data_IF_428880916957
#
_entry.id   IF_428880916957
#
_cell.length_a   1.000
_cell.length_b   1.000
_cell.length_c   1.000
_cell.angle_alpha   90.00
_cell.angle_beta   90.00
_cell.angle_gamma   90.00
#
_symmetry.space_group_name_H-M   'P 1'
#
loop_
_entity.id
_entity.type
_entity.pdbx_description
1 polymer ?
#
# COMPACT_ATOMS: atom_id res chain seq x y z
N UNK A 1 52.94 -82.66 -9.55
CA UNK A 1 52.85 -81.76 -8.48
C UNK A 1 52.17 -80.65 -8.71
N UNK A 2 50.50 -80.26 -8.53
CA UNK A 2 49.92 -78.88 -8.95
C UNK A 2 49.57 -77.87 -7.80
N UNK A 3 50.12 -76.68 -7.92
CA UNK A 3 50.29 -75.75 -6.64
C UNK A 3 48.84 -75.14 -6.93
N UNK A 4 47.82 -75.02 -5.99
CA UNK A 4 46.46 -74.06 -5.92
C UNK A 4 46.76 -73.00 -5.27
N UNK A 5 46.95 -71.82 -5.85
CA UNK A 5 47.31 -70.75 -5.23
C UNK A 5 45.40 -70.14 -5.09
N UNK A 6 44.86 -69.89 -3.66
CA UNK A 6 44.02 -69.12 -3.27
C UNK A 6 44.06 -67.52 -2.61
N UNK A 7 43.77 -67.00 -3.94
CA UNK A 7 43.96 -65.89 -4.28
C UNK A 7 41.78 -65.06 -3.42
N UNK A 8 43.01 -64.43 -2.00
CA UNK A 8 41.76 -64.11 -0.89
C UNK A 8 40.78 -62.45 -1.56
N UNK A 9 39.88 -62.70 -1.95
CA UNK A 9 39.30 -61.59 -2.07
C UNK A 9 38.60 -60.43 -1.02
N UNK A 10 39.36 -59.32 -0.74
CA UNK A 10 38.82 -58.51 -0.02
C UNK A 10 37.45 -57.59 -0.23
N UNK A 11 36.71 -57.97 0.45
CA UNK A 11 35.64 -57.20 0.05
C UNK A 11 35.70 -55.91 0.71
N UNK A 12 36.16 -54.42 0.00
CA UNK A 12 35.49 -52.88 0.90
C UNK A 12 34.06 -52.66 0.55
N UNK A 13 33.43 -52.66 1.91
CA UNK A 13 32.33 -51.63 2.30
C UNK A 13 32.52 -50.14 2.23
N UNK A 14 32.16 -49.84 1.24
CA UNK A 14 32.39 -47.68 1.34
C UNK A 14 30.87 -47.93 1.81
N UNK A 15 31.24 -47.13 2.76
CA UNK A 15 29.94 -46.51 3.83
C UNK A 15 29.84 -45.17 3.04
N UNK A 16 28.65 -44.83 2.36
CA UNK A 16 28.31 -43.57 1.94
C UNK A 16 27.52 -42.95 3.07
N UNK A 17 27.99 -41.78 3.70
CA UNK A 17 27.76 -41.25 4.81
C UNK A 17 26.56 -40.19 3.75
N UNK A 18 25.35 -40.32 3.90
CA UNK A 18 24.55 -39.65 3.25
C UNK A 18 24.71 -37.84 4.26
N UNK A 19 25.13 -37.29 4.22
CA UNK A 19 25.10 -35.82 4.94
C UNK A 19 23.86 -35.55 4.69
N UNK A 20 22.59 -35.33 5.49
CA UNK A 20 22.08 -34.66 4.96
C UNK A 20 22.16 -32.87 5.19
N UNK A 21 21.10 -32.13 4.43
CA UNK A 21 21.88 -30.88 4.41
C UNK A 21 21.23 -30.43 5.47
N UNK A 22 22.10 -30.01 6.67
CA UNK A 22 21.94 -29.30 7.53
C UNK A 22 21.31 -27.75 6.77
N UNK A 23 20.05 -27.79 6.66
CA UNK A 23 19.43 -26.50 6.47
C UNK A 23 19.63 -25.44 7.22
N UNK A 24 20.30 -24.36 6.85
CA UNK A 24 20.53 -23.25 7.72
C UNK A 24 19.38 -22.60 8.04
N UNK A 25 19.02 -22.00 8.86
CA UNK A 25 17.97 -21.61 9.60
C UNK A 25 17.43 -20.55 8.78
N UNK A 26 16.80 -20.45 8.02
CA UNK A 26 16.35 -19.55 6.92
C UNK A 26 16.47 -18.18 7.69
N UNK A 27 16.91 -16.80 7.13
CA UNK A 27 16.90 -15.75 7.51
C UNK A 27 15.26 -15.33 7.62
N UNK A 28 15.06 -14.54 8.92
CA UNK A 28 13.56 -13.91 8.41
C UNK A 28 13.74 -12.96 7.50
N UNK A 29 12.40 -12.95 6.35
CA UNK A 29 12.29 -12.31 5.18
C UNK A 29 11.19 -11.10 5.63
N UNK A 30 10.95 -10.24 4.97
CA UNK A 30 9.92 -9.37 5.25
C UNK A 30 8.99 -9.65 4.88
N UNK A 31 9.16 -10.44 3.48
CA UNK A 31 8.20 -10.78 2.56
C UNK A 31 7.35 -12.32 3.96
N UNK A 32 8.32 -12.80 4.98
CA UNK A 32 7.41 -13.88 5.46
C UNK A 32 6.83 -13.17 6.95
N UNK A 33 7.15 -12.06 7.11
CA UNK A 33 6.61 -11.16 8.03
C UNK A 33 5.20 -10.68 7.51
N UNK A 34 5.50 -10.14 6.11
CA UNK A 34 4.49 -9.86 5.74
C UNK A 34 3.19 -10.67 5.65
N UNK A 35 3.58 -11.98 5.15
CA UNK A 35 2.91 -12.86 5.00
C UNK A 35 1.99 -13.27 6.37
N UNK A 36 2.92 -13.21 7.92
CA UNK A 36 2.88 -13.80 9.32
C UNK A 36 1.37 -12.41 9.43
N UNK A 37 1.67 -11.28 9.38
CA UNK A 37 0.79 -10.27 9.75
C UNK A 37 -0.28 -10.49 9.01
N UNK A 38 -0.30 -10.61 7.61
CA UNK A 38 -1.72 -10.92 6.98
C UNK A 38 -2.16 -11.95 7.74
N UNK A 39 -2.12 -13.12 7.72
CA UNK A 39 -2.77 -13.93 8.62
C UNK A 39 -2.32 -15.49 7.27
N UNK A 40 -1.15 -15.07 6.78
CA UNK A 40 -1.08 -16.37 5.79
C UNK A 40 0.02 -17.05 5.88
N UNK A 41 0.14 -18.24 5.86
CA UNK A 41 1.48 -18.90 6.56
C UNK A 41 2.59 -18.76 5.54
N UNK A 42 3.76 -18.02 6.25
CA UNK A 42 5.43 -17.77 6.06
C UNK A 42 5.70 -19.12 4.90
N UNK A 43 6.84 -18.87 4.03
CA UNK A 43 7.62 -19.63 3.54
C UNK A 43 7.86 -21.13 5.17
N UNK A 44 8.23 -21.95 4.23
CA UNK A 44 8.31 -23.62 4.74
C UNK A 44 9.82 -23.53 6.20
N UNK A 45 10.78 -22.26 5.42
CA UNK A 45 11.71 -22.28 6.22
C UNK A 45 12.23 -21.04 7.51
N UNK A 46 10.81 -20.37 7.52
CA UNK A 46 10.67 -19.31 8.21
C UNK A 46 10.88 -19.69 9.47
N UNK A 47 11.51 -18.77 10.51
CA UNK A 47 11.41 -18.83 11.85
C UNK A 47 9.91 -18.70 12.86
N UNK A 48 8.95 -17.87 11.66
CA UNK A 48 7.44 -17.43 12.37
C UNK A 48 6.81 -18.93 11.72
N UNK A 49 7.51 -20.20 10.97
CA UNK A 49 6.42 -20.83 10.67
C UNK A 49 6.27 -21.68 12.05
N UNK A 50 6.83 -21.94 12.90
CA UNK A 50 6.44 -22.28 14.04
C UNK A 50 5.15 -21.61 15.01
N UNK A 51 5.03 -20.24 15.22
CA UNK A 51 4.28 -19.22 15.45
C UNK A 51 2.80 -19.20 15.19
N UNK A 52 2.50 -20.10 14.19
CA UNK A 52 1.23 -20.80 12.98
C UNK A 52 0.32 -21.08 13.75
N UNK A 53 0.94 -22.06 14.58
CA UNK A 53 0.47 -23.24 15.22
C UNK A 53 -0.01 -22.17 17.06
N UNK A 54 -0.07 -21.00 16.95
CA UNK A 54 -0.66 -20.54 18.22
C UNK A 54 -1.88 -20.01 18.17
N UNK A 55 -2.98 -20.28 18.68
CA UNK A 55 -4.52 -20.26 18.88
C UNK A 55 -4.62 -18.66 18.29
N UNK A 56 -4.37 -17.85 18.88
CA UNK A 56 -3.93 -16.15 18.42
C UNK A 56 -3.57 -16.24 17.45
N UNK A 57 -2.59 -16.39 16.82
CA UNK A 57 -2.47 -16.58 15.38
C UNK A 57 -3.30 -17.26 14.37
N UNK A 58 -3.98 -18.10 14.50
CA UNK A 58 -5.28 -19.21 14.22
C UNK A 58 -6.09 -18.21 13.88
N UNK A 59 -7.00 -17.53 14.84
CA UNK A 59 -8.12 -16.38 15.30
C UNK A 59 -7.82 -15.61 14.46
N UNK A 60 -6.36 -14.95 14.32
CA UNK A 60 -6.46 -13.55 13.32
C UNK A 60 -6.52 -13.84 11.86
N UNK A 61 -5.79 -15.08 11.49
CA UNK A 61 -5.80 -15.45 10.02
C UNK A 61 -6.80 -16.16 9.78
N UNK A 62 -7.54 -16.55 10.54
CA UNK A 62 -9.31 -16.76 9.77
C UNK A 62 -9.97 -15.23 10.05
N UNK A 63 -10.12 -14.27 11.01
CA UNK A 63 -10.07 -12.80 10.61
C UNK A 63 -10.60 -12.25 9.06
N UNK A 64 -8.71 -12.21 9.12
CA UNK A 64 -8.47 -11.92 7.84
C UNK A 64 -8.86 -12.32 6.54
N UNK A 65 -8.54 -13.45 6.36
CA UNK A 65 -9.37 -14.73 5.54
C UNK A 65 -10.98 -14.15 5.17
N UNK A 66 -11.86 -13.56 5.94
CA UNK A 66 -13.09 -13.68 6.34
C UNK A 66 -13.23 -11.86 5.61
N UNK A 67 -12.39 -11.29 6.59
CA UNK A 67 -12.28 -9.95 5.95
C UNK A 67 -12.16 -9.03 4.90
N UNK A 68 -10.73 -9.93 4.06
CA UNK A 68 -10.43 -9.88 2.90
C UNK A 68 -11.36 -10.36 1.69
N UNK A 69 -11.33 -11.25 2.03
CA UNK A 69 -12.66 -12.09 1.06
C UNK A 69 -14.33 -11.49 0.85
N UNK A 70 -14.79 -10.87 2.04
CA UNK A 70 -15.44 -9.85 1.65
C UNK A 70 -15.19 -8.46 0.85
N UNK A 71 -14.02 -8.03 1.66
CA UNK A 71 -13.38 -6.91 0.91
C UNK A 71 -13.63 -7.09 -0.35
N UNK A 72 -12.64 -8.33 -1.05
CA UNK A 72 -12.48 -8.76 -2.52
C UNK A 72 -13.88 -8.76 -2.91
N UNK A 73 -14.54 -9.17 -2.75
CA UNK A 73 -16.20 -9.75 -3.47
C UNK A 73 -16.88 -7.67 -3.42
N UNK A 74 -16.73 -7.83 -2.32
CA UNK A 74 -17.70 -6.13 -2.24
C UNK A 74 -16.91 -4.99 -3.52
N UNK A 75 -15.65 -5.27 -2.94
CA UNK A 75 -14.88 -3.57 -3.94
C UNK A 75 -13.87 -4.14 -4.78
N UNK A 76 -13.53 -4.86 -4.57
CA UNK A 76 -11.65 -5.03 -5.17
C UNK A 76 -11.59 -5.70 -6.75
N UNK A 77 -12.63 -6.55 -6.50
CA UNK A 77 -12.83 -7.14 -7.54
C UNK A 77 -13.47 -5.95 -8.71
N UNK A 78 -14.90 -5.63 -8.17
CA UNK A 78 -15.42 -5.05 -9.04
C UNK A 78 -14.60 -3.19 -9.81
N UNK A 79 -13.97 -3.06 -8.63
CA UNK A 79 -12.83 -1.98 -9.09
C UNK A 79 -11.80 -2.13 -10.00
N UNK A 80 -11.33 -3.65 -10.15
CA UNK A 80 -10.11 -3.54 -11.31
C UNK A 80 -11.03 -4.56 -12.55
N UNK A 81 -11.76 -4.77 -12.35
CA UNK A 81 -13.01 -5.15 -13.75
C UNK A 81 -13.42 -3.54 -14.34
N UNK A 82 -13.89 -2.63 -13.22
CA UNK A 82 -14.04 -1.15 -13.59
C UNK A 82 -12.58 -0.52 -14.71
N UNK A 83 -11.92 -0.78 -13.74
CA UNK A 83 -9.95 -0.19 -14.24
C UNK A 83 -10.24 -0.59 -15.69
N UNK A 84 -10.03 -2.34 -16.09
CA UNK A 84 -9.84 -2.49 -17.50
C UNK A 84 -10.58 -1.73 -17.78
N UNK A 85 -11.97 -1.68 -18.01
CA UNK A 85 -12.64 -1.17 -19.29
C UNK A 85 -12.04 0.76 -19.38
N UNK A 86 -11.81 1.17 -17.98
CA UNK A 86 -12.09 2.58 -18.31
C UNK A 86 -10.82 3.32 -18.30
N UNK A 87 -9.40 2.78 -18.15
CA UNK A 87 -8.15 2.92 -17.98
C UNK A 87 -7.44 2.35 -18.79
N UNK A 88 -7.38 3.23 -20.08
CA UNK A 88 -7.01 2.41 -21.81
C UNK A 88 -5.23 2.67 -21.66
N UNK A 89 -4.66 3.26 -20.94
CA UNK A 89 -3.22 3.65 -20.80
C UNK A 89 -2.59 4.16 -19.88
N UNK A 90 -2.44 3.88 -19.00
CA UNK A 90 -2.41 3.73 -17.52
C UNK A 90 -0.76 3.98 -17.66
N UNK A 91 -0.39 4.78 -16.52
CA UNK A 91 0.94 5.57 -16.65
C UNK A 91 1.67 4.59 -15.36
N UNK A 92 3.37 4.38 -15.87
CA UNK A 92 4.30 3.43 -14.93
C UNK A 92 4.16 4.08 -13.60
N UNK A 93 3.97 5.41 -12.64
CA UNK A 93 4.13 5.90 -11.95
C UNK A 93 2.60 6.70 -11.34
N UNK A 94 2.37 6.06 -10.04
CA UNK A 94 1.01 6.45 -9.29
C UNK A 94 1.23 6.82 -8.41
N UNK A 95 0.80 8.42 -8.43
CA UNK A 95 0.65 9.26 -7.21
C UNK A 95 -0.71 9.08 -6.19
N UNK A 96 -0.42 8.83 -4.63
CA UNK A 96 -1.76 8.99 -4.37
C UNK A 96 -1.45 9.23 -2.93
N UNK A 97 -1.60 11.16 -2.73
CA UNK A 97 -1.76 11.49 -1.80
C UNK A 97 -2.94 11.39 -1.00
N UNK A 98 -2.23 12.06 0.61
CA UNK A 98 -3.26 11.68 1.57
C UNK A 98 -3.86 10.27 1.44
N UNK A 99 -3.23 9.44 1.19
CA UNK A 99 -3.34 7.92 1.25
C UNK A 99 -3.80 7.41 2.51
N UNK A 100 -2.63 7.54 3.52
CA UNK A 100 -2.16 6.72 4.50
C UNK A 100 -1.83 5.67 3.96
N UNK A 101 -1.66 4.49 4.92
CA UNK A 101 -1.09 3.06 4.12
C UNK A 101 -1.46 2.37 2.89
N UNK A 102 -2.44 3.09 2.47
CA UNK A 102 -3.76 2.36 1.55
C UNK A 102 -2.93 1.75 0.36
N UNK A 103 -2.24 1.21 0.20
CA UNK A 103 -1.76 0.24 -1.34
C UNK A 103 -2.89 -0.64 -1.54
N UNK A 104 -3.64 -1.10 -0.63
CA UNK A 104 -4.92 -1.72 -1.15
C UNK A 104 -5.60 -1.25 -2.34
N UNK A 105 -5.89 0.00 -2.34
CA UNK A 105 -7.00 0.72 -2.79
C UNK A 105 -6.22 1.20 -4.61
N UNK A 106 -4.71 1.72 -3.73
CA UNK A 106 -3.45 1.74 -5.15
C UNK A 106 -3.53 1.20 -5.69
N UNK A 107 -3.32 -0.67 -5.45
CA UNK A 107 -3.07 -1.86 -6.70
C UNK A 107 -4.43 -1.68 -7.37
N UNK A 108 -5.53 -2.18 -6.94
CA UNK A 108 -6.86 -2.10 -7.03
C UNK A 108 -6.76 -1.25 -8.59
N UNK A 109 -6.87 -0.28 -8.51
CA UNK A 109 -7.19 1.14 -9.65
C UNK A 109 -6.33 1.11 -10.30
N UNK A 110 -4.67 0.44 -10.22
CA UNK A 110 -3.76 0.77 -10.87
C UNK A 110 -2.60 -0.34 -10.77
N UNK A 111 -3.19 -1.47 -11.26
CA UNK A 111 -2.19 -2.78 -11.49
C UNK A 111 -1.24 -2.69 -11.89
N UNK A 112 -1.32 -2.57 -12.96
CA UNK A 112 0.13 -1.85 -14.23
C UNK A 112 1.44 -1.16 -13.20
N UNK A 113 0.51 -0.04 -12.44
CA UNK A 113 2.08 1.01 -12.50
C UNK A 113 3.25 -0.03 -11.67
N UNK A 114 4.14 0.59 -12.09
CA UNK A 114 5.68 0.05 -11.78
C UNK A 114 6.15 0.79 -10.18
N UNK A 115 5.65 1.82 -10.00
CA UNK A 115 6.18 3.24 -9.07
C UNK A 115 4.67 3.20 -8.61
N UNK A 116 4.77 3.26 -6.89
CA UNK A 116 3.82 3.97 -6.22
C UNK A 116 4.11 4.75 -5.38
N UNK A 117 3.77 6.18 -5.03
CA UNK A 117 3.76 7.13 -4.53
C UNK A 117 2.76 7.10 -3.74
N UNK A 118 2.98 7.01 -1.92
CA UNK A 118 1.88 6.93 -1.27
C UNK A 118 2.35 7.79 -0.10
N UNK A 119 1.59 8.96 0.56
CA UNK A 119 1.94 9.98 1.46
C UNK A 119 0.75 9.90 2.69
N UNK A 120 1.23 10.47 3.60
CA UNK A 120 -0.08 10.77 4.93
C UNK A 120 1.14 11.52 5.81
N UNK A 121 0.37 12.12 7.19
CA UNK A 121 1.31 12.44 8.45
C UNK A 121 1.77 11.15 8.94
N UNK A 122 1.17 9.96 9.17
CA UNK A 122 1.58 9.27 9.96
C UNK A 122 3.04 8.32 9.46
N UNK A 123 3.91 8.64 10.44
CA UNK A 123 5.94 8.01 10.00
C UNK A 123 5.46 6.47 10.28
N UNK A 124 6.24 5.88 8.78
CA UNK A 124 6.51 4.63 8.56
C UNK A 124 6.40 3.99 9.87
N UNK A 125 7.34 3.71 10.77
CA UNK A 125 8.25 2.88 11.55
C UNK A 125 9.23 2.58 11.27
N UNK A 126 9.41 1.06 12.58
CA UNK A 126 10.30 0.64 11.89
C UNK A 126 10.33 -0.76 11.42
N UNK A 127 11.04 -1.12 10.89
CA UNK A 127 10.95 -2.46 9.63
C UNK A 127 10.38 -3.49 10.85
N UNK A 128 9.49 -4.51 10.85
CA UNK A 128 9.08 -5.50 11.58
C UNK A 128 9.70 -6.27 11.77
N UNK A 129 10.32 -6.52 12.86
CA UNK A 129 10.82 -8.09 13.70
C UNK A 129 10.34 -8.76 14.51
N UNK A 130 9.69 -9.76 14.22
CA UNK A 130 8.53 -10.17 14.62
C UNK A 130 9.38 -11.21 16.21
N UNK A 131 10.45 -11.76 15.83
CA UNK A 131 11.43 -12.49 17.13
C UNK A 131 11.73 -11.57 18.07
N UNK A 132 11.90 -10.37 18.01
CA UNK A 132 11.97 -9.70 18.92
C UNK A 132 10.17 -9.38 20.06
N UNK A 133 9.31 -10.26 19.83
CA UNK A 133 8.26 -9.96 20.59
C UNK A 133 8.37 -10.31 21.67
N UNK A 134 8.11 -10.30 23.10
CA UNK A 134 8.11 -11.05 23.87
C UNK A 134 7.51 -12.29 23.75
N UNK A 135 7.66 -13.22 24.63
CA UNK A 135 6.89 -14.42 24.88
C UNK A 135 5.40 -14.35 25.37
N UNK A 136 4.26 -14.64 23.89
CA UNK A 136 2.83 -14.11 24.24
C UNK A 136 2.44 -13.17 24.39
N UNK A 137 3.53 -12.10 23.58
CA UNK A 137 3.07 -10.91 22.88
C UNK A 137 2.64 -10.75 21.81
N UNK A 138 2.84 -12.26 21.10
CA UNK A 138 2.43 -11.93 19.20
C UNK A 138 0.92 -11.86 19.28
N UNK A 139 -0.20 -12.65 20.36
CA UNK A 139 -1.63 -11.92 20.17
C UNK A 139 -1.92 -10.89 20.40
N UNK A 140 -1.31 -10.24 21.10
CA UNK A 140 -1.43 -8.65 21.21
C UNK A 140 -1.39 -7.78 20.60
N UNK A 141 0.08 -8.09 19.89
CA UNK A 141 0.54 -7.02 18.44
C UNK A 141 -0.41 -7.31 17.73
N UNK A 142 -1.07 -8.98 17.30
CA UNK A 142 -2.27 -8.98 15.90
C UNK A 142 -2.94 -8.42 16.23
N UNK A 143 -3.65 -8.20 17.36
CA UNK A 143 -4.94 -7.57 17.85
C UNK A 143 -5.22 -6.22 17.42
N UNK A 144 -3.76 -5.69 18.17
CA UNK A 144 -3.58 -3.97 17.52
C UNK A 144 -3.28 -3.82 16.47
N UNK A 145 -3.13 -4.94 15.30
CA UNK A 145 -3.06 -4.44 14.01
C UNK A 145 -4.32 -4.68 13.37
N UNK A 146 -5.12 -5.99 13.81
CA UNK A 146 -6.75 -5.76 13.52
C UNK A 146 -7.49 -4.52 13.50
N UNK A 147 -7.39 -4.22 14.62
CA UNK A 147 -7.84 -2.73 15.45
C UNK A 147 -7.69 -1.72 14.39
N UNK A 148 -6.25 -1.14 14.32
CA UNK A 148 -5.54 -0.33 12.91
C UNK A 148 -6.32 -0.50 11.83
N UNK A 149 -6.42 -1.69 11.12
CA UNK A 149 -7.40 -1.82 10.07
C UNK A 149 -9.29 -1.69 9.99
N UNK A 150 -9.43 -1.77 10.91
CA UNK A 150 -11.22 -2.23 11.10
C UNK A 150 -11.60 -1.07 10.00
N UNK A 151 -11.55 -0.25 10.18
CA UNK A 151 -12.15 1.35 9.38
C UNK A 151 -11.83 0.69 8.34
N UNK A 152 -10.60 0.66 7.43
CA UNK A 152 -10.60 0.38 5.87
C UNK A 152 -11.08 -1.11 5.66
N UNK A 153 -11.14 -2.16 6.18
CA UNK A 153 -11.67 -3.35 6.17
C UNK A 153 -13.36 -3.15 6.11
N UNK A 154 -13.66 -2.40 7.01
CA UNK A 154 -15.06 -2.16 6.82
C UNK A 154 -16.06 -1.13 6.19
N UNK A 155 -15.53 -0.30 5.78
CA UNK A 155 -15.30 1.01 5.15
C UNK A 155 -14.84 1.04 3.90
N UNK A 156 -14.17 2.02 3.42
CA UNK A 156 -12.95 2.22 2.33
C UNK A 156 -11.82 3.42 2.30
N UNK A 157 -11.52 3.70 3.82
CA UNK A 157 -10.81 4.43 3.75
C UNK A 157 -10.40 4.36 5.63
N UNK A 158 -8.93 4.82 5.71
CA UNK A 158 -8.57 4.99 7.47
C UNK A 158 -9.17 6.06 8.19
N UNK A 159 -9.55 5.81 9.58
CA UNK A 159 -9.33 6.93 10.49
C UNK A 159 -8.18 6.24 11.39
N UNK A 160 -7.13 7.62 11.03
CA UNK A 160 -6.04 8.05 10.81
C UNK A 160 -5.72 8.57 12.68
N UNK A 161 -6.74 8.70 13.05
CA UNK A 161 -6.48 9.28 14.88
C UNK A 161 -6.73 7.81 15.45
N UNK A 162 -7.56 6.54 14.97
CA UNK A 162 -7.71 5.77 15.69
C UNK A 162 -6.19 4.89 15.25
N UNK A 163 -5.95 4.72 14.25
CA UNK A 163 -4.36 4.23 13.36
C UNK A 163 -3.41 4.19 14.40
N UNK A 164 -3.09 5.48 15.26
CA UNK A 164 -2.22 6.43 15.47
C UNK A 164 -2.02 5.77 16.90
N UNK A 165 -3.41 5.44 17.57
CA UNK A 165 -3.30 5.30 18.88
C UNK A 165 -2.76 3.50 19.28
N UNK A 166 -3.38 2.96 18.28
CA UNK A 166 -3.30 1.17 18.03
C UNK A 166 -1.64 0.81 17.44
N UNK A 167 -0.80 1.17 16.85
CA UNK A 167 0.44 1.40 16.38
C UNK A 167 1.32 2.75 16.36
N UNK A 168 1.56 3.18 17.77
CA UNK A 168 1.86 4.21 18.50
C UNK A 168 3.51 3.70 18.95
N UNK A 169 3.30 2.67 19.65
CA UNK A 169 4.14 1.82 20.31
C UNK A 169 4.65 0.54 20.00
N UNK A 170 5.63 0.15 20.23
CA UNK A 170 6.63 -1.46 20.00
C UNK A 170 6.81 -1.57 18.77
N UNK A 171 6.87 -3.13 18.70
CA UNK A 171 7.27 -3.77 17.33
C UNK A 171 6.54 -3.74 15.85
N UNK A 172 5.35 -3.44 16.29
CA UNK A 172 4.49 -3.04 14.80
C UNK A 172 4.09 -2.01 15.32
N UNK A 173 5.20 -0.70 14.94
CA UNK A 173 4.55 0.67 14.80
C UNK A 173 4.78 1.40 13.75
N UNK A 174 3.46 2.35 13.81
CA UNK A 174 3.74 2.87 12.26
C UNK A 174 2.85 2.06 11.17
N UNK A 175 3.27 2.86 10.02
CA UNK A 175 2.25 2.50 8.90
C UNK A 175 3.14 1.02 7.92
N UNK A 176 4.13 0.65 8.42
CA UNK A 176 5.33 -0.17 8.11
C UNK A 176 4.22 -1.84 8.02
N UNK A 177 3.39 -1.98 9.44
CA UNK A 177 3.21 -3.49 9.22
C UNK A 177 1.82 -3.41 8.15
N UNK A 178 0.97 -2.35 8.00
CA UNK A 178 -0.02 -2.52 7.15
C UNK A 178 -0.24 -2.65 5.79
N UNK A 179 1.14 -1.37 5.10
CA UNK A 179 2.09 -2.07 3.70
C UNK A 179 2.25 -3.35 3.66
N UNK A 180 2.70 -4.00 4.95
CA UNK A 180 3.02 -5.50 4.67
C UNK A 180 2.21 -6.04 4.14
N UNK A 181 0.76 -6.14 5.31
CA UNK A 181 -0.45 -6.95 4.90
C UNK A 181 -1.49 -6.49 3.59
N UNK A 182 -0.94 -5.16 3.52
CA UNK A 182 -1.45 -5.14 1.91
C UNK A 182 -0.70 -5.65 0.66
N UNK A 183 0.12 -5.71 0.82
CA UNK A 183 1.28 -6.40 -0.59
C UNK A 183 0.96 -7.90 -0.22
N UNK A 184 1.10 -8.24 0.99
CA UNK A 184 1.37 -10.05 0.65
C UNK A 184 -0.65 -10.28 0.65
N UNK A 185 -1.80 -9.28 0.84
CA UNK A 185 -3.13 -9.77 0.48
C UNK A 185 -3.43 -9.41 -0.86
N UNK A 186 -2.41 -8.45 -1.93
CA UNK A 186 -2.51 -8.15 -2.92
C UNK A 186 -1.54 -9.16 -3.63
N UNK A 187 -1.16 -10.35 -2.99
CA UNK A 187 -0.33 -11.35 -3.90
C UNK A 187 0.89 -10.92 -3.98
N UNK A 188 1.40 -9.75 -3.61
CA UNK A 188 2.86 -9.59 -3.79
C UNK A 188 3.73 -10.05 -3.23
N UNK A 189 5.31 -10.28 -3.78
CA UNK A 189 6.49 -10.75 -2.61
C UNK A 189 7.00 -9.79 -2.75
N UNK A 190 7.58 -9.43 -1.48
CA UNK A 190 8.52 -8.12 -0.70
C UNK A 190 9.96 -8.58 -1.11
N UNK A 191 10.94 -7.77 -1.43
CA UNK A 191 11.83 -7.99 -1.80
C UNK A 191 13.44 -7.27 -1.04
N UNK A 192 12.69 -6.42 -1.02
CA UNK A 192 13.45 -5.46 -0.11
C UNK A 192 12.60 -4.08 0.49
N UNK A 193 13.10 -3.56 1.64
CA UNK A 193 12.82 -2.53 2.17
C UNK A 193 13.56 -2.08 2.84
N UNK A 194 13.78 -0.91 2.34
CA UNK A 194 14.44 0.60 3.27
C UNK A 194 14.13 1.44 3.38
N UNK A 195 14.16 2.14 4.77
CA UNK A 195 14.20 3.14 5.08
C UNK A 195 14.54 4.53 4.39
N UNK A 196 14.18 5.56 4.54
CA UNK A 196 15.02 6.47 3.35
C UNK A 196 14.59 8.00 3.95
N UNK A 197 15.00 8.70 3.14
CA UNK A 197 14.59 9.90 3.98
C UNK A 197 14.95 11.07 2.67
N UNK A 198 14.03 12.16 2.20
CA UNK A 198 14.35 13.05 1.39
C UNK A 198 14.99 14.14 1.98
N UNK A 199 15.71 14.93 1.25
CA UNK A 199 16.69 16.08 1.41
C UNK A 199 15.38 16.95 0.86
N UNK A 200 16.29 18.47 1.12
CA UNK A 200 14.79 19.66 0.39
C UNK A 200 15.19 20.33 -0.75
N UNK A 201 15.94 19.32 -1.63
CA UNK A 201 15.94 19.42 -2.84
C UNK A 201 15.34 18.05 -3.62
N UNK A 202 14.69 16.96 -2.46
CA UNK A 202 13.98 15.82 -3.00
C UNK A 202 15.15 15.06 -3.38
N UNK A 203 16.58 14.97 -3.14
CA UNK A 203 16.84 14.09 -3.50
C UNK A 203 16.53 12.55 -2.22
N UNK A 204 16.62 11.18 -2.68
CA UNK A 204 16.65 10.40 -1.80
C UNK A 204 17.35 9.51 -0.90
N UNK A 205 17.84 9.44 0.13
CA UNK A 205 19.03 8.93 1.06
C UNK A 205 18.65 7.71 1.52
N UNK A 206 19.14 6.73 1.86
CA UNK A 206 19.46 5.47 2.85
C UNK A 206 19.52 5.88 4.27
N UNK A 207 19.04 4.77 5.07
CA UNK A 207 19.18 5.10 6.59
C UNK A 207 20.66 5.25 7.03
N UNK A 208 21.92 4.45 6.41
CA UNK A 208 22.93 4.77 6.66
C UNK A 208 24.42 6.07 6.00
N UNK A 209 23.55 6.71 5.42
CA UNK A 209 23.55 8.40 5.15
C UNK A 209 23.30 9.17 6.03
N UNK A 210 24.39 10.11 5.88
CA UNK A 210 24.30 11.45 7.09
C UNK A 210 23.43 12.67 6.20
N UNK A 211 21.81 12.58 5.69
CA UNK A 211 22.01 13.87 4.71
C UNK A 211 21.05 14.97 5.52
N UNK A 212 21.88 15.25 6.36
CA UNK A 212 21.40 16.70 7.53
C UNK A 212 20.23 16.37 8.63
N UNK A 213 19.60 17.85 8.45
CA UNK A 213 18.99 17.93 9.08
C UNK A 213 17.32 18.64 8.56
N UNK A 214 16.29 18.63 8.65
CA UNK A 214 14.79 18.82 7.59
C UNK A 214 14.92 17.98 6.67
N UNK A 215 14.45 16.47 7.09
CA UNK A 215 14.46 15.05 6.02
C UNK A 215 12.88 15.30 5.93
N UNK A 216 12.28 15.03 5.07
CA UNK A 216 11.12 14.00 4.77
C UNK A 216 11.38 12.61 5.16
N UNK A 217 10.83 11.67 5.91
CA UNK A 217 11.09 10.52 6.30
C UNK A 217 10.09 9.55 5.42
N UNK A 218 10.46 8.49 5.04
CA UNK A 218 9.79 7.51 4.17
C UNK A 218 10.83 5.89 4.53
N UNK A 219 10.17 5.08 3.37
CA UNK A 219 10.43 3.21 3.26
C UNK A 219 10.11 3.57 1.73
N UNK A 220 11.28 2.57 1.36
CA UNK A 220 11.06 2.35 -0.49
C UNK A 220 10.47 0.71 -0.12
N UNK A 221 10.12 -0.10 -0.25
CA UNK A 221 9.46 -1.35 -1.32
C UNK A 221 9.74 -1.46 -2.31
N UNK A 222 10.54 -2.78 -2.68
CA UNK A 222 11.40 -3.46 -3.72
C UNK A 222 10.05 -4.86 -3.45
N UNK A 223 9.08 -4.97 -4.81
CA UNK A 223 8.25 -6.26 -4.57
C UNK A 223 8.29 -6.70 -5.47
N UNK A 224 7.95 -8.16 -6.03
CA UNK A 224 7.29 -8.47 -6.89
C UNK A 224 5.83 -8.76 -7.49
N UNK A 225 5.37 -8.19 -8.56
CA UNK A 225 3.78 -8.51 -8.84
C UNK A 225 3.20 -9.93 -9.16
N UNK A 226 2.14 -10.18 -9.57
CA UNK A 226 1.96 -11.31 -9.85
C UNK A 226 2.04 -11.74 -11.14
N UNK A 227 2.86 -10.38 -11.72
CA UNK A 227 3.19 -10.73 -12.96
C UNK A 227 4.66 -10.86 -13.16
N UNK A 228 5.20 -11.50 -12.02
CA UNK A 228 7.06 -11.78 -11.64
C UNK A 228 7.80 -10.06 -11.63
N UNK A 229 6.82 -9.37 -12.54
CA UNK A 229 7.73 -7.64 -12.39
C UNK A 229 7.96 -7.06 -11.01
N UNK A 230 9.62 -6.87 -11.21
CA UNK A 230 9.54 -5.94 -9.94
C UNK A 230 8.79 -4.80 -10.07
N UNK A 231 8.44 -3.95 -8.93
CA UNK A 231 8.01 -2.88 -8.96
C UNK A 231 8.12 -2.29 -7.53
N UNK A 232 8.18 -1.10 -7.17
CA UNK A 232 8.38 0.19 -6.18
C UNK A 232 7.38 0.98 -5.30
N UNK A 233 7.50 0.93 -4.46
CA UNK A 233 5.82 1.19 -3.54
C UNK A 233 7.42 2.30 -2.51
N UNK A 234 7.00 3.33 -2.93
CA UNK A 234 7.58 4.89 -1.61
C UNK A 234 6.15 4.83 -0.46
N UNK A 235 6.50 5.12 0.51
CA UNK A 235 5.59 5.94 1.31
C UNK A 235 6.49 7.23 1.64
N UNK A 236 6.03 8.02 1.85
CA UNK A 236 6.54 9.42 2.82
C UNK A 236 5.86 9.86 4.04
N UNK A 237 5.95 9.90 5.23
CA UNK A 237 5.39 11.15 6.06
C UNK A 237 5.68 12.18 5.84
N UNK A 238 4.68 12.85 5.43
CA UNK A 238 4.56 14.62 5.01
C UNK A 238 3.61 15.14 5.31
N UNK A 239 3.63 16.63 5.87
CA UNK A 239 2.52 16.90 5.72
C UNK A 239 2.43 18.08 4.50
N UNK A 240 1.23 17.87 3.77
CA UNK A 240 0.74 18.46 2.12
C UNK A 240 0.49 19.68 2.75
N UNK A 241 0.31 20.77 3.60
CA UNK A 241 0.27 22.10 3.73
C UNK A 241 0.98 22.87 2.55
N UNK A 242 0.86 23.49 1.68
CA UNK A 242 1.55 24.63 1.22
C UNK A 242 2.95 24.98 2.36
N UNK A 243 2.94 25.05 3.78
CA UNK A 243 4.17 25.55 4.49
C UNK A 243 4.91 24.17 4.21
N UNK A 244 4.95 22.86 4.20
CA UNK A 244 5.46 21.98 4.58
C UNK A 244 5.84 21.65 2.86
N UNK A 245 4.46 21.26 2.07
CA UNK A 245 5.03 20.75 0.73
C UNK A 245 5.90 21.28 -0.01
N UNK A 246 6.52 22.81 -0.02
CA UNK A 246 7.38 23.51 -0.78
C UNK A 246 8.78 23.27 0.01
N UNK A 247 8.98 22.90 0.59
CA UNK A 247 10.43 22.94 1.61
C UNK A 247 10.47 20.96 1.81
N UNK A 248 9.71 20.17 2.25
CA UNK A 248 10.11 19.07 2.43
C UNK A 248 10.94 18.18 1.14
N UNK A 249 10.87 18.87 0.13
CA UNK A 249 11.56 18.23 -1.35
C UNK A 249 10.76 16.85 -1.57
N UNK A 250 9.70 16.57 -1.15
CA UNK A 250 8.28 15.53 -1.79
C UNK A 250 7.98 15.82 -2.55
N UNK A 251 7.34 16.72 -3.00
CA UNK A 251 6.74 17.22 -4.65
C UNK A 251 8.09 17.47 -5.49
N UNK A 252 9.32 17.47 -5.20
CA UNK A 252 10.59 17.37 -6.04
C UNK A 252 10.60 16.48 -6.64
N UNK A 253 10.55 15.53 -5.19
CA UNK A 253 10.89 14.00 -5.85
C UNK A 253 9.72 13.55 -6.66
N UNK A 254 8.72 13.83 -6.19
CA UNK A 254 7.83 13.09 -7.15
C UNK A 254 7.81 13.66 -8.61
N UNK A 255 8.60 15.08 -8.73
CA UNK A 255 8.52 15.54 -10.24
C UNK A 255 9.86 14.66 -10.97
N UNK A 256 10.51 13.63 -10.46
CA UNK A 256 11.90 13.43 -10.60
C UNK A 256 10.85 11.98 -11.18
N UNK A 257 9.94 11.28 -10.89
CA UNK A 257 9.30 10.27 -11.39
C UNK A 257 8.71 10.21 -12.73
N UNK A 258 8.64 11.40 -13.19
CA UNK A 258 7.66 11.62 -14.57
C UNK A 258 6.04 11.66 -14.40
N UNK A 259 5.63 12.25 -15.35
CA UNK A 259 4.05 11.94 -15.15
C UNK A 259 3.76 10.96 -14.94
N UNK A 260 2.56 10.43 -13.67
CA UNK A 260 1.94 9.64 -13.60
C UNK A 260 0.31 9.79 -13.50
N UNK A 261 -0.06 8.31 -13.24
CA UNK A 261 -1.69 8.96 -12.82
C UNK A 261 -1.92 9.10 -11.30
N UNK A 262 -3.67 9.41 -10.65
CA UNK A 262 -3.47 10.17 -9.65
C UNK A 262 -4.52 9.62 -9.07
N UNK A 263 -4.57 9.10 -7.47
CA UNK A 263 -5.82 9.07 -7.06
C UNK A 263 -6.13 9.74 -5.62
N UNK A 264 -7.35 10.31 -5.71
CA UNK A 264 -7.43 10.76 -4.50
C UNK A 264 -8.72 10.48 -3.69
N UNK A 265 -8.83 10.14 -2.65
CA UNK A 265 -10.19 9.44 -2.07
C UNK A 265 -9.85 9.58 -0.76
N UNK A 266 -10.97 10.14 0.47
CA UNK A 266 -11.24 10.59 1.47
C UNK A 266 -10.48 11.74 2.07
N UNK A 267 -10.01 12.24 1.35
CA UNK A 267 -8.68 13.89 0.88
C UNK A 267 -9.68 14.93 1.97
N UNK A 268 -9.88 14.73 3.16
CA UNK A 268 -10.75 15.44 3.88
C UNK A 268 -11.18 16.63 3.37
N UNK A 269 -11.68 16.72 1.83
CA UNK A 269 -11.99 18.32 1.47
C UNK A 269 -10.67 18.86 1.45
N UNK A 270 -9.20 18.71 1.66
CA UNK A 270 -8.11 19.68 1.90
C UNK A 270 -7.96 20.34 0.38
N UNK A 271 -8.44 19.61 -0.56
CA UNK A 271 -7.64 19.87 -2.12
C UNK A 271 -8.77 21.12 -2.26
N UNK A 272 -10.00 21.82 -1.48
CA UNK A 272 -10.68 23.00 -1.40
C UNK A 272 -10.00 24.19 -1.02
N UNK A 273 -9.12 23.70 -0.15
CA UNK A 273 -8.78 24.93 0.62
C UNK A 273 -7.10 25.13 0.23
N UNK A 274 -7.16 27.21 0.18
CA UNK A 274 -5.57 27.67 -0.55
C UNK A 274 -4.51 27.03 0.00
N UNK A 275 -4.79 26.52 1.17
CA UNK A 275 -3.36 26.04 1.99
C UNK A 275 -2.98 24.75 1.24
N UNK A 276 -3.53 24.22 0.71
CA UNK A 276 -2.95 22.50 -0.34
C UNK A 276 -2.60 23.22 -1.65
N UNK A 277 -3.01 24.39 -1.88
CA UNK A 277 -2.43 24.70 -3.45
C UNK A 277 -1.35 24.21 -4.29
N UNK A 278 0.08 23.83 -3.32
CA UNK A 278 1.19 23.46 -4.07
C UNK A 278 0.88 22.03 -4.55
N UNK A 279 0.73 21.46 -3.85
CA UNK A 279 -0.49 19.69 -4.00
C UNK A 279 -1.13 19.41 -5.19
N UNK A 280 -2.07 20.37 -5.18
CA UNK A 280 -3.02 20.63 -6.30
C UNK A 280 -2.61 20.53 -7.42
N UNK A 281 -1.82 21.94 -7.37
CA UNK A 281 -0.86 22.25 -8.29
C UNK A 281 -0.30 20.97 -9.24
N UNK A 282 0.78 20.57 -8.45
CA UNK A 282 1.63 19.55 -8.57
C UNK A 282 0.31 18.29 -9.73
N UNK A 283 -0.77 17.89 -8.73
CA UNK A 283 -1.65 16.79 -9.33
C UNK A 283 -1.91 17.06 -10.73
N UNK A 284 -2.40 18.56 -10.71
CA UNK A 284 -3.36 18.72 -12.25
C UNK A 284 -1.92 18.80 -13.09
N UNK A 285 -0.46 19.32 -12.85
CA UNK A 285 0.57 19.50 -13.35
C UNK A 285 1.13 18.52 -14.42
N UNK A 286 0.65 17.43 -13.40
CA UNK A 286 1.53 16.04 -13.83
C UNK A 286 1.36 14.58 -13.26
N UNK A 287 -0.38 14.43 -13.81
CA UNK A 287 -1.54 13.82 -13.83
C UNK A 287 -1.87 13.65 -15.41
N UNK A 288 -1.45 12.55 -15.67
CA UNK A 288 -2.21 11.75 -17.01
C UNK A 288 -3.86 11.45 -17.10
N UNK A 289 -4.32 11.15 -15.68
CA UNK A 289 -5.48 9.96 -15.60
C UNK A 289 -5.51 10.49 -14.10
N UNK A 290 -6.62 11.58 -13.75
CA UNK A 290 -7.19 10.93 -11.90
C UNK A 290 -8.33 10.54 -12.01
N UNK A 291 -8.51 9.65 -10.69
CA UNK A 291 -9.61 9.06 -10.18
C UNK A 291 -10.12 9.90 -8.77
N UNK A 292 -10.74 10.31 -8.96
CA UNK A 292 -10.76 10.98 -7.31
C UNK A 292 -12.85 10.85 -6.64
N UNK A 293 -13.03 10.91 -5.76
CA UNK A 293 -14.01 11.16 -4.88
C UNK A 293 -14.32 12.67 -4.84
N UNK A 294 -15.28 13.47 -4.21
CA UNK A 294 -16.12 14.22 -4.17
C UNK A 294 -15.04 15.05 -3.31
N UNK A 295 -14.47 14.42 -1.96
CA UNK A 295 -13.23 14.77 -1.35
C UNK A 295 -11.80 15.69 -1.94
N UNK A 296 -11.47 15.19 -3.58
CA UNK A 296 -10.60 15.68 -4.13
C UNK A 296 -10.54 16.90 -5.06
N UNK A 297 -9.78 17.58 -5.88
CA UNK A 297 -9.88 18.58 -6.73
C UNK A 297 -11.36 18.98 -6.98
N UNK A 298 -11.27 20.33 -6.93
CA UNK A 298 -12.41 21.04 -7.51
C UNK A 298 -12.77 20.71 -8.80
N UNK A 299 -13.80 21.13 -9.48
CA UNK A 299 -14.11 21.22 -11.04
C UNK A 299 -13.54 23.04 -11.30
N UNK A 300 -13.47 23.46 -10.23
CA UNK A 300 -13.48 24.71 -10.67
C UNK A 300 -11.46 24.92 -10.49
N UNK A 301 -10.83 24.25 -10.14
CA UNK A 301 -9.34 24.54 -10.36
C UNK A 301 -8.90 23.55 -11.64
N UNK A 302 -9.66 23.19 -12.65
CA UNK A 302 -9.18 22.45 -14.03
C UNK A 302 -9.77 23.05 -14.78
N UNK A 303 -8.49 22.84 -15.63
CA UNK A 303 -8.48 23.62 -17.40
C UNK A 303 -9.56 22.90 -17.79
N UNK A 304 -10.53 23.39 -18.20
CA UNK A 304 -11.83 22.69 -18.45
C UNK A 304 -11.21 22.34 -20.50
N UNK A 305 -10.27 23.00 -20.74
CA UNK A 305 -9.88 22.82 -22.20
C UNK A 305 -9.08 21.31 -22.47
N UNK A 306 -8.05 21.50 -20.84
CA UNK A 306 -7.35 20.18 -21.42
C UNK A 306 -8.08 18.68 -20.47
N UNK A 307 -8.61 19.05 -19.46
CA UNK A 307 -9.32 17.89 -18.99
C UNK A 307 -10.67 17.25 -19.50
N UNK A 308 -11.10 16.18 -19.47
CA UNK A 308 -12.31 15.15 -19.58
C UNK A 308 -12.79 14.32 -18.47
N UNK A 309 -14.04 14.49 -18.33
CA UNK A 309 -14.48 14.59 -17.04
C UNK A 309 -15.96 13.22 -17.29
N UNK A 310 -15.40 11.90 -16.71
CA UNK A 310 -16.29 10.81 -16.54
C UNK A 310 -16.81 10.51 -15.40
N UNK A 311 -17.93 10.89 -15.04
CA UNK A 311 -18.48 10.85 -13.44
C UNK A 311 -19.07 9.65 -13.25
N UNK A 312 -18.83 8.84 -12.30
CA UNK A 312 -19.23 7.53 -12.27
C UNK A 312 -20.20 7.22 -10.85
N UNK A 313 -21.06 6.67 -10.68
CA UNK A 313 -22.40 6.67 -9.26
C UNK A 313 -22.73 8.00 -9.21
N UNK A 314 -22.85 7.82 -7.92
CA UNK A 314 -23.74 9.30 -7.40
C UNK A 314 -23.77 9.97 -6.38
N UNK A 315 -23.35 11.74 -6.84
CA UNK A 315 -22.99 12.44 -5.83
C UNK A 315 -24.51 13.22 -5.31
N UNK A 316 -24.17 12.90 -3.96
CA UNK A 316 -25.24 13.44 -3.12
C UNK A 316 -24.67 14.71 -1.93
N UNK A 317 -23.75 15.20 -2.51
CA UNK A 317 -23.18 16.12 -1.66
C UNK A 317 -22.33 15.42 -0.84
N UNK A 318 -21.09 16.68 -0.10
CA UNK A 318 -20.09 16.34 0.99
C UNK A 318 -21.10 15.47 2.05
N UNK A 319 -20.05 14.81 2.81
CA UNK A 319 -20.72 14.30 4.15
C UNK A 319 -20.70 15.16 5.15
N UNK A 320 -21.52 14.71 6.22
CA UNK A 320 -22.16 15.68 7.22
C UNK A 320 -20.84 16.70 7.90
N UNK A 321 -19.53 15.81 7.78
CA UNK A 321 -18.79 16.85 8.68
C UNK A 321 -18.12 18.20 7.43
N UNK A 322 -18.65 18.04 6.75
CA UNK A 322 -18.33 19.01 6.02
C UNK A 322 -19.02 19.94 5.01
N UNK A 323 -20.15 20.12 5.61
CA UNK A 323 -21.27 20.39 4.97
C UNK A 323 -20.65 22.19 3.79
N UNK A 324 -20.12 22.72 4.13
CA UNK A 324 -19.60 23.87 3.24
C UNK A 324 -18.83 23.76 2.10
N UNK A 325 -18.79 22.15 1.80
CA UNK A 325 -17.89 21.67 0.62
C UNK A 325 -18.62 21.36 -0.42
N UNK A 326 -20.33 21.99 -0.64
CA UNK A 326 -21.04 21.27 -1.89
C UNK A 326 -20.61 21.81 -3.25
N UNK A 327 -20.71 21.17 -3.90
CA UNK A 327 -20.13 21.52 -4.98
C UNK A 327 -21.25 21.40 -6.20
N UNK A 328 -21.80 22.66 -6.86
CA UNK A 328 -22.73 22.79 -7.80
C UNK A 328 -22.55 22.37 -9.19
N UNK A 329 -21.40 22.06 -9.62
CA UNK A 329 -20.86 21.63 -10.67
C UNK A 329 -20.57 20.44 -10.98
N UNK A 330 -20.72 19.98 -9.62
CA UNK A 330 -20.40 18.08 -9.64
C UNK A 330 -21.88 17.88 -9.77
N UNK A 331 -22.88 18.29 -9.14
CA UNK A 331 -23.95 18.00 -9.23
C UNK A 331 -24.69 18.24 -10.62
N UNK A 332 -24.23 18.97 -11.64
CA UNK A 332 -24.66 19.35 -12.94
C UNK A 332 -23.60 18.18 -13.82
N UNK A 333 -22.80 17.95 -13.15
CA UNK A 333 -21.81 16.92 -13.79
C UNK A 333 -22.12 15.88 -13.53
N UNK A 334 -22.86 15.18 -12.60
CA UNK A 334 -23.53 14.18 -11.78
C UNK A 334 -24.77 13.22 -13.08
N UNK A 335 -25.83 14.68 -12.94
CA UNK A 335 -26.63 14.18 -14.04
C UNK A 335 -26.57 13.07 -14.99
N UNK A 336 -24.99 13.29 -15.33
CA UNK A 336 -25.02 12.25 -16.88
C UNK A 336 -23.90 11.06 -16.43
N UNK A 337 -24.05 10.85 -15.18
CA UNK A 337 -22.91 9.87 -14.24
C UNK A 337 -23.44 8.31 -15.04
N UNK A 338 -22.27 7.48 -15.35
CA UNK A 338 -22.56 6.15 -15.30
C UNK A 338 -22.86 5.64 -14.14
N UNK A 339 -23.49 4.06 -14.13
CA UNK A 339 -23.52 3.20 -13.15
C UNK A 339 -22.32 3.08 -12.71
N UNK A 340 -22.04 2.96 -11.14
CA UNK A 340 -21.41 2.49 -10.82
C UNK A 340 -21.44 1.57 -9.92
N UNK A 341 -21.00 -0.10 -9.57
CA UNK A 341 -21.57 -1.13 -8.51
C UNK A 341 -20.68 -1.44 -7.14
N UNK A 342 -19.83 -0.72 -7.30
CA UNK A 342 -19.06 -0.53 -6.12
C UNK A 342 -18.44 0.71 -5.52
N UNK A 343 -18.51 0.76 -3.49
CA UNK A 343 -17.83 2.27 -3.03
C UNK A 343 -16.71 3.09 -3.05
N UNK A 344 -16.29 4.11 -2.80
CA UNK A 344 -15.03 4.42 -2.66
C UNK A 344 -15.14 6.01 -1.84
N UNK A 345 -14.25 6.10 -1.17
CA UNK A 345 -14.34 7.45 -0.51
C UNK A 345 -15.21 7.42 1.07
N UNK A 346 -15.33 8.63 1.27
CA UNK A 346 -16.22 8.21 2.33
C UNK A 346 -18.07 7.86 2.12
N UNK A 347 -18.45 7.70 1.04
CA UNK A 347 -19.30 7.51 0.51
C UNK A 347 -19.24 5.66 0.18
N UNK A 348 -18.57 4.88 0.89
CA UNK A 348 -18.25 4.05 0.80
C UNK A 348 -19.22 2.59 0.10
N UNK A 349 -20.47 3.31 0.07
CA UNK A 349 -21.63 2.04 -0.26
C UNK A 349 -21.66 2.49 -1.84
N UNK A 350 -22.23 1.62 -2.70
CA UNK A 350 -21.92 1.40 -4.04
C UNK A 350 -23.42 2.26 -4.80
N UNK A 351 -23.92 2.39 -4.05
CA UNK A 351 -25.63 3.36 -4.66
C UNK A 351 -25.47 4.62 -4.44
N UNK A 352 -24.23 4.92 -2.75
CA UNK A 352 -24.31 6.54 -2.06
C UNK A 352 -22.88 6.95 -2.91
N UNK A 353 -21.82 6.16 -3.54
CA UNK A 353 -20.39 6.82 -3.34
C UNK A 353 -20.74 7.44 -5.31
N UNK A 354 -19.39 8.14 -5.16
CA UNK A 354 -19.38 8.91 -6.58
C UNK A 354 -17.74 9.20 -6.87
N UNK A 355 -17.69 8.96 -8.28
CA UNK A 355 -16.33 8.88 -8.71
C UNK A 355 -16.01 9.54 -9.69
N UNK A 356 -14.92 10.38 -10.09
CA UNK A 356 -14.94 11.26 -10.81
C UNK A 356 -13.83 10.49 -11.73
N UNK A 357 -13.35 10.44 -13.09
CA UNK A 357 -12.33 9.82 -13.88
C UNK A 357 -12.07 11.16 -14.73
N UNK A 358 -10.63 11.72 -14.59
CA UNK A 358 -10.25 13.01 -15.22
C UNK A 358 -9.34 12.28 -15.73
N UNK A 359 -9.18 12.91 -17.04
CA UNK A 359 -8.38 12.94 -18.40
C UNK A 359 -7.54 13.25 -18.80
N UNK A 360 -6.45 13.80 -18.82
CA UNK A 360 -5.92 14.92 -19.20
C UNK A 360 -5.29 14.31 -20.71
N UNK A 361 -5.79 15.85 -22.15
CA UNK A 361 -6.25 15.62 -23.31
C UNK A 361 -4.46 15.77 -24.17
N UNK A 362 -3.52 16.12 -22.88
CA UNK A 362 -2.02 16.25 -23.32
C UNK A 362 -1.59 15.24 -24.64
#
# INVERSE_FOLDING_TARGET
>A
MRHFNKIAVAAAAIFVATASPVHAADKLTADDTARFLAGMPPSAGSPLTALTSDPSWQRHARFFDAAFGQLEQRQLSRIRAWTGVNLAAPKPTMFYMFSGPDFLYADAFFPNATSYVLSALEPPGSVPDLTRLPRGGVGAALYNVERSMSSILSFSFFITKSMKLDLGDGQLNGTLPILYIFLARSGKTIRDVNPIALDDKGAAHFANENPGRNLTRGVRIVFAGSDGREKTLYYFSTDLSNSSARVSGFLKFCETLAPGDSLIKSASYLLHSPNFSAVREFLLAHSATMIQDDSGIPLAFYDQRRWRFFPFGRYAGPIAEFPGRYQPNYTELFKRAQPMDFGIGYRWRAHESNLLLSINAR
#
